data_IF_438657567017
#
_entry.id   IF_438657567017
#
_cell.length_a   1.000
_cell.length_b   1.000
_cell.length_c   1.000
_cell.angle_alpha   90.00
_cell.angle_beta   90.00
_cell.angle_gamma   90.00
#
_symmetry.space_group_name_H-M   'P 1'
#
loop_
_entity.id
_entity.type
_entity.pdbx_description
1 polymer ?
#
# COMPACT_ATOMS: atom_id res chain seq x y z
N UNK A 1 36.12 -0.72 45.09
CA UNK A 1 35.57 -2.34 45.22
C UNK A 1 34.05 -1.93 44.20
N UNK A 2 33.73 -2.23 43.38
CA UNK A 2 32.53 -2.54 42.71
C UNK A 2 31.34 -3.20 43.67
N UNK A 3 30.08 -2.10 42.87
CA UNK A 3 28.87 -2.73 42.79
C UNK A 3 27.53 -2.71 41.87
N UNK A 4 28.16 -3.09 40.48
CA UNK A 4 27.34 -2.96 39.22
C UNK A 4 26.11 -3.58 39.99
N UNK A 5 24.51 -3.14 39.41
CA UNK A 5 23.56 -3.45 39.50
C UNK A 5 23.00 -3.84 37.83
N UNK A 6 23.01 -4.64 37.39
CA UNK A 6 22.08 -5.73 36.44
C UNK A 6 20.52 -5.75 36.70
N UNK A 7 19.89 -5.00 36.27
CA UNK A 7 18.11 -5.01 36.54
C UNK A 7 17.67 -5.54 34.69
N UNK A 8 17.30 -6.92 34.95
CA UNK A 8 16.93 -8.30 33.78
C UNK A 8 15.05 -7.86 34.31
N UNK A 9 14.76 -6.98 32.94
CA UNK A 9 13.42 -6.53 33.51
C UNK A 9 12.89 -8.18 32.41
N UNK A 10 12.19 -8.81 32.77
CA UNK A 10 11.60 -10.11 31.79
C UNK A 10 10.24 -10.00 31.89
N UNK A 11 9.49 -9.06 30.79
CA UNK A 11 7.61 -9.22 30.25
C UNK A 11 7.61 -10.34 29.94
N UNK A 12 7.34 -11.24 30.61
CA UNK A 12 6.43 -12.39 30.13
C UNK A 12 4.64 -11.76 29.57
N UNK A 13 4.99 -11.31 28.20
CA UNK A 13 3.52 -11.31 27.81
C UNK A 13 2.58 -12.46 27.52
N UNK A 14 1.94 -12.61 28.64
CA UNK A 14 0.56 -13.80 28.35
C UNK A 14 -0.53 -13.15 27.58
N UNK A 15 -0.76 -13.79 26.36
CA UNK A 15 -1.67 -13.21 25.56
C UNK A 15 -3.18 -13.69 26.10
N UNK A 16 -3.63 -13.47 27.08
CA UNK A 16 -5.65 -14.02 26.99
C UNK A 16 -6.11 -13.11 25.91
N UNK A 17 -6.92 -14.31 25.26
CA UNK A 17 -8.02 -14.40 24.22
C UNK A 17 -9.54 -13.86 24.87
N UNK A 18 -10.10 -12.73 25.29
CA UNK A 18 -11.48 -12.59 25.66
C UNK A 18 -12.19 -11.66 24.91
N UNK A 19 -12.74 -12.38 24.58
CA UNK A 19 -14.59 -12.49 23.65
C UNK A 19 -15.01 -11.64 24.74
N UNK A 20 -15.90 -10.20 24.29
CA UNK A 20 -16.25 -9.39 25.11
C UNK A 20 -17.61 -8.89 24.19
N UNK A 21 -18.68 -9.45 24.56
CA UNK A 21 -20.05 -9.49 23.99
C UNK A 21 -20.60 -8.22 24.41
N UNK A 22 -20.43 -6.83 23.98
CA UNK A 22 -20.55 -5.60 24.75
C UNK A 22 -22.15 -5.57 24.79
N UNK A 23 -22.98 -5.57 25.01
CA UNK A 23 -24.57 -5.01 24.86
C UNK A 23 -24.64 -3.69 25.62
N UNK A 24 -24.71 -2.84 25.12
CA UNK A 24 -24.54 -1.39 25.64
C UNK A 24 -25.82 -0.74 25.13
N UNK A 25 -26.92 -0.08 26.48
CA UNK A 25 -28.40 0.15 26.16
C UNK A 25 -27.77 1.68 26.82
N UNK A 26 -28.36 2.77 25.60
CA UNK A 26 -28.61 4.03 26.67
C UNK A 26 -27.75 5.45 26.91
N UNK A 27 -28.02 6.48 26.08
CA UNK A 27 -27.12 7.89 26.42
C UNK A 27 -27.61 8.78 25.58
N UNK A 28 -28.95 9.46 25.89
CA UNK A 28 -29.24 10.99 25.28
C UNK A 28 -28.58 12.13 25.01
N UNK A 29 -27.97 12.78 24.35
CA UNK A 29 -27.31 13.63 24.65
C UNK A 29 -26.90 14.79 22.90
N UNK A 30 -27.22 15.79 22.17
CA UNK A 30 -27.10 16.37 21.27
C UNK A 30 -27.26 16.33 20.03
N UNK A 31 -27.95 17.15 19.59
CA UNK A 31 -28.27 16.92 17.94
C UNK A 31 -26.92 18.28 17.28
N UNK A 32 -26.06 17.79 17.09
CA UNK A 32 -25.15 18.18 15.76
C UNK A 32 -25.51 17.63 14.73
N UNK A 33 -25.28 18.39 13.55
CA UNK A 33 -25.73 18.45 12.39
C UNK A 33 -25.66 17.15 11.41
N UNK A 34 -26.12 16.79 10.26
CA UNK A 34 -26.18 15.43 9.48
C UNK A 34 -24.50 15.78 8.77
N UNK A 35 -23.41 14.50 9.54
CA UNK A 35 -22.15 13.98 8.77
C UNK A 35 -23.29 12.82 8.08
N UNK A 36 -22.85 12.87 6.57
CA UNK A 36 -23.65 11.67 5.83
C UNK A 36 -23.42 10.64 6.27
N UNK A 37 -24.11 9.60 6.67
CA UNK A 37 -24.14 8.06 6.86
C UNK A 37 -22.72 7.33 6.58
N UNK A 38 -21.58 7.19 7.25
CA UNK A 38 -20.57 6.50 7.38
C UNK A 38 -21.30 4.92 6.91
N UNK A 39 -20.92 4.73 5.71
CA UNK A 39 -21.97 3.66 5.07
C UNK A 39 -21.46 2.63 5.42
N UNK A 40 -21.79 1.79 6.63
CA UNK A 40 -21.91 0.64 6.84
C UNK A 40 -20.98 -0.18 5.66
N UNK A 41 -19.74 0.14 5.85
CA UNK A 41 -19.32 -0.97 4.83
C UNK A 41 -19.50 -2.47 5.06
N UNK A 42 -19.93 -2.99 4.53
CA UNK A 42 -20.33 -4.44 4.48
C UNK A 42 -19.32 -5.22 4.05
N UNK A 43 -18.69 -6.04 4.79
CA UNK A 43 -17.41 -6.85 4.10
C UNK A 43 -17.72 -7.36 2.85
N UNK A 44 -18.18 -7.08 1.87
CA UNK A 44 -17.89 -7.38 0.68
C UNK A 44 -16.52 -7.59 0.23
N UNK A 45 -16.24 -9.26 0.42
CA UNK A 45 -15.09 -9.41 0.31
C UNK A 45 -14.34 -8.61 -1.16
N UNK A 46 -13.30 -8.51 -0.93
CA UNK A 46 -12.37 -7.22 -2.53
C UNK A 46 -12.01 -7.94 -2.77
N UNK A 47 -12.50 -8.12 -4.61
CA UNK A 47 -12.03 -9.10 -5.33
C UNK A 47 -11.42 -8.47 -6.07
N UNK A 48 -9.62 -8.93 -6.78
CA UNK A 48 -9.45 -7.88 -7.58
C UNK A 48 -9.26 -9.35 -8.71
N UNK A 49 -9.82 -8.58 -9.79
CA UNK A 49 -10.00 -9.42 -11.02
C UNK A 49 -8.47 -9.16 -11.68
N UNK A 50 -8.07 -10.64 -12.21
CA UNK A 50 -6.80 -10.13 -13.09
C UNK A 50 -6.88 -9.22 -14.46
N UNK A 51 -6.10 -8.54 -14.73
CA UNK A 51 -6.60 -7.37 -15.95
C UNK A 51 -5.00 -7.20 -16.09
N UNK A 52 -5.06 -6.82 -17.48
CA UNK A 52 -3.37 -6.84 -18.57
C UNK A 52 -3.14 -5.44 -18.22
N UNK A 53 -4.29 -4.71 -18.08
CA UNK A 53 -4.33 -2.91 -17.62
C UNK A 53 -5.38 -2.42 -16.44
N UNK A 54 -4.46 -1.84 -15.55
CA UNK A 54 -5.27 -1.50 -14.19
C UNK A 54 -6.31 -0.16 -14.67
N UNK A 55 -6.94 0.07 -14.75
CA UNK A 55 -8.10 1.28 -15.14
C UNK A 55 -7.59 2.63 -14.16
N UNK A 56 -6.94 2.52 -12.95
CA UNK A 56 -6.24 3.70 -12.37
C UNK A 56 -5.07 4.10 -12.95
N UNK A 57 -4.35 3.75 -13.62
CA UNK A 57 -3.79 4.30 -14.80
C UNK A 57 -3.64 3.34 -15.97
N UNK A 58 -4.72 3.87 -17.09
CA UNK A 58 -5.02 3.29 -18.43
C UNK A 58 -3.64 3.55 -19.10
N UNK A 59 -3.10 4.72 -19.19
CA UNK A 59 -1.69 5.41 -19.84
C UNK A 59 -0.62 4.30 -20.01
N UNK A 60 -0.29 3.84 -18.86
CA UNK A 60 0.64 2.69 -18.65
C UNK A 60 -0.10 1.62 -18.20
N UNK A 61 -0.10 0.55 -18.80
CA UNK A 61 -0.15 -1.06 -18.48
C UNK A 61 1.05 -1.26 -17.68
N UNK A 62 0.57 -1.76 -16.51
CA UNK A 62 1.48 -2.44 -15.57
C UNK A 62 1.61 -1.50 -14.16
N UNK A 63 0.92 0.01 -14.30
CA UNK A 63 1.30 1.19 -13.49
C UNK A 63 -0.56 0.69 -12.90
N UNK A 64 -1.12 1.52 -11.82
CA UNK A 64 0.14 1.69 -10.57
C UNK A 64 1.05 0.00 -10.01
N UNK A 65 2.07 0.14 -9.98
CA UNK A 65 2.92 -0.96 -9.37
C UNK A 65 3.76 -0.86 -8.30
N UNK A 66 3.65 -1.78 -7.13
CA UNK A 66 2.17 -2.96 -7.44
C UNK A 66 0.98 -2.82 -7.58
N UNK A 67 -0.37 -3.95 -7.93
CA UNK A 67 -0.88 -3.78 -7.77
C UNK A 67 -1.66 -4.85 -7.65
N UNK A 68 -2.57 -5.76 -6.67
CA UNK A 68 -3.19 -6.82 -6.88
C UNK A 68 -3.73 -7.48 -8.16
N UNK A 69 -4.30 -6.40 -8.84
CA UNK A 69 -4.92 -6.95 -10.32
C UNK A 69 -4.09 -8.10 -11.44
N UNK A 70 -2.65 -7.58 -11.13
CA UNK A 70 -1.65 -8.56 -11.22
C UNK A 70 -1.27 -9.75 -10.60
N UNK A 71 -1.99 -10.01 -9.92
CA UNK A 71 -2.02 -11.47 -9.28
C UNK A 71 -3.08 -11.87 -8.93
N UNK A 72 -3.31 -13.53 -8.67
CA UNK A 72 -4.25 -14.56 -8.45
C UNK A 72 -3.93 -14.80 -7.39
N UNK A 73 -4.87 -15.60 -6.44
CA UNK A 73 -4.83 -16.17 -5.63
C UNK A 73 -4.00 -17.52 -5.93
N UNK A 74 -3.46 -17.80 -4.58
CA UNK A 74 -2.70 -19.38 -4.94
C UNK A 74 -2.09 -19.50 -3.26
N UNK A 75 -3.01 -20.73 -2.67
CA UNK A 75 -3.24 -21.35 -1.31
C UNK A 75 -1.75 -22.42 -0.98
N UNK A 76 -1.22 -22.35 -2.30
CA UNK A 76 0.63 -22.69 -2.29
C UNK A 76 1.75 -22.22 -2.21
N UNK A 77 0.96 -20.74 -1.58
CA UNK A 77 1.77 -20.09 -1.74
C UNK A 77 1.75 -19.39 -0.28
N UNK A 78 3.09 -18.98 0.18
CA UNK A 78 2.94 -18.00 2.11
C UNK A 78 2.37 -16.78 2.02
N UNK A 79 2.47 -16.36 0.95
CA UNK A 79 1.40 -14.70 0.92
C UNK A 79 -0.26 -14.71 0.76
N UNK A 80 -0.42 -16.24 -0.06
CA UNK A 80 -1.65 -16.29 -0.15
C UNK A 80 -2.03 -16.28 -1.83
N UNK A 81 -0.95 -15.08 -2.71
CA UNK A 81 -1.06 -14.83 -3.89
C UNK A 81 -0.06 -15.37 -4.74
N UNK A 82 0.27 -15.40 -5.83
CA UNK A 82 1.07 -15.41 -6.74
C UNK A 82 1.23 -13.86 -7.83
N UNK A 83 2.21 -13.17 -8.56
CA UNK A 83 2.02 -12.46 -9.45
C UNK A 83 2.08 -13.50 -10.48
N UNK A 84 0.96 -12.96 -11.47
CA UNK A 84 0.27 -13.57 -13.01
C UNK A 84 0.60 -11.71 -13.92
N UNK A 85 1.33 -11.69 -14.96
CA UNK A 85 1.61 -10.99 -15.41
C UNK A 85 0.98 -10.99 -16.73
N UNK A 86 -0.05 -10.31 -17.23
CA UNK A 86 -0.49 -10.16 -18.79
C UNK A 86 0.76 -9.61 -19.72
N UNK A 87 0.13 -10.01 -21.16
CA UNK A 87 0.65 -10.06 -22.68
C UNK A 87 0.82 -8.32 -22.42
N UNK A 88 -0.36 -7.77 -22.04
CA UNK A 88 0.03 -6.07 -22.00
C UNK A 88 1.10 -5.70 -21.40
N UNK A 89 0.73 -5.98 -20.11
CA UNK A 89 2.03 -5.79 -18.85
C UNK A 89 3.63 -6.10 -19.34
N UNK A 90 3.60 -6.97 -20.11
CA UNK A 90 4.94 -7.95 -21.00
C UNK A 90 5.41 -7.58 -21.86
N UNK A 91 4.59 -6.77 -22.31
CA UNK A 91 4.48 -6.27 -24.30
C UNK A 91 4.55 -7.80 -24.90
N UNK A 92 4.10 -8.49 -24.47
CA UNK A 92 3.84 -9.68 -25.40
C UNK A 92 5.23 -10.85 -24.82
N UNK A 93 6.43 -10.39 -24.18
CA UNK A 93 7.51 -11.07 -23.42
C UNK A 93 6.87 -12.27 -22.31
N UNK A 94 7.49 -13.44 -22.57
CA UNK A 94 6.92 -14.48 -21.42
C UNK A 94 7.09 -14.18 -20.50
N UNK A 95 5.83 -14.52 -19.56
CA UNK A 95 5.34 -14.21 -18.15
C UNK A 95 6.27 -15.36 -17.51
N UNK A 96 6.23 -16.81 -17.79
CA UNK A 96 6.44 -17.84 -16.57
C UNK A 96 7.52 -17.87 -15.62
N UNK A 97 8.62 -16.71 -16.20
CA UNK A 97 9.61 -16.61 -15.03
C UNK A 97 9.06 -15.89 -13.76
N UNK A 98 7.93 -15.14 -14.04
CA UNK A 98 7.35 -13.97 -12.79
C UNK A 98 6.56 -15.06 -11.90
N UNK A 99 5.39 -15.89 -13.01
CA UNK A 99 4.43 -16.84 -12.30
C UNK A 99 5.22 -17.42 -10.93
N UNK A 100 6.09 -17.98 -10.71
CA UNK A 100 6.89 -18.24 -9.94
C UNK A 100 7.28 -17.57 -8.05
N UNK A 101 6.80 -16.25 -8.26
CA UNK A 101 7.17 -15.19 -7.59
C UNK A 101 5.69 -15.14 -6.52
N UNK A 102 5.91 -15.93 -5.17
CA UNK A 102 4.95 -15.45 -4.25
C UNK A 102 4.66 -13.85 -3.94
N UNK A 103 4.05 -13.21 -4.96
CA UNK A 103 3.56 -11.79 -4.28
C UNK A 103 5.22 -11.11 -5.17
N UNK A 104 4.87 -9.81 -5.19
CA UNK A 104 6.10 -8.69 -5.39
C UNK A 104 7.16 -8.65 -4.61
N UNK A 105 7.81 -8.25 -4.61
CA UNK A 105 9.53 -7.95 -4.04
C UNK A 105 8.76 -6.93 -3.61
N UNK A 106 9.12 -6.41 -2.24
CA UNK A 106 9.37 -5.37 -0.93
C UNK A 106 10.46 -4.58 -1.16
N UNK A 107 11.34 -5.06 -2.13
CA UNK A 107 12.46 -4.16 -2.70
C UNK A 107 12.05 -3.54 -3.80
N UNK A 108 11.02 -3.41 -4.52
CA UNK A 108 10.91 -2.78 -5.82
C UNK A 108 9.90 -1.50 -5.20
N UNK A 109 10.71 0.04 -5.88
CA UNK A 109 9.46 0.88 -5.65
C UNK A 109 7.65 1.03 -6.33
N UNK A 110 7.09 1.98 -5.34
CA UNK A 110 6.06 2.27 -6.04
C UNK A 110 6.26 2.85 -7.28
N UNK A 111 5.94 2.89 -8.37
CA UNK A 111 5.70 3.03 -9.56
C UNK A 111 4.10 3.51 -9.85
N UNK A 112 3.69 4.80 -10.09
CA UNK A 112 2.27 5.29 -10.83
C UNK A 112 2.78 6.48 -11.77
N UNK A 113 1.40 7.04 -12.30
CA UNK A 113 1.43 7.78 -13.64
C UNK A 113 0.65 9.08 -12.68
N UNK A 114 1.06 10.28 -12.09
CA UNK A 114 0.40 11.11 -12.14
C UNK A 114 0.69 12.23 -12.78
N UNK A 115 -0.62 12.42 -13.66
CA UNK A 115 -0.76 13.53 -14.43
C UNK A 115 -0.53 15.19 -13.69
N UNK A 116 0.73 15.89 -14.28
CA UNK A 116 0.53 17.21 -13.30
C UNK A 116 1.74 17.15 -12.04
N UNK A 117 2.06 16.12 -11.56
CA UNK A 117 2.89 15.98 -10.61
C UNK A 117 4.00 16.68 -10.44
N UNK A 118 4.30 17.65 -9.71
CA UNK A 118 5.25 18.20 -9.42
C UNK A 118 6.53 17.74 -9.24
N UNK A 119 7.56 18.53 -10.06
CA UNK A 119 8.66 17.51 -10.23
C UNK A 119 10.05 18.34 -9.06
N UNK A 120 9.73 19.36 -8.23
CA UNK A 120 10.99 19.85 -7.05
C UNK A 120 10.39 20.16 -6.10
N UNK A 121 9.68 19.19 -5.33
CA UNK A 121 9.00 19.22 -4.03
C UNK A 121 8.96 18.28 -3.52
N UNK A 122 10.01 17.41 -3.71
CA UNK A 122 10.44 15.53 -3.17
C UNK A 122 11.60 16.58 -1.99
N UNK A 123 11.23 15.86 -0.70
CA UNK A 123 12.47 15.73 0.15
C UNK A 123 13.67 14.77 -0.52
N UNK A 124 14.87 15.62 0.01
CA UNK A 124 16.34 14.89 -0.40
C UNK A 124 16.49 13.52 0.49
N UNK A 125 17.48 13.34 0.46
CA UNK A 125 17.89 11.94 1.71
C UNK A 125 18.15 11.96 2.93
N UNK A 126 18.61 13.49 3.02
CA UNK A 126 18.45 14.24 4.58
C UNK A 126 17.37 14.65 5.16
N UNK A 127 16.12 14.61 4.56
CA UNK A 127 15.02 15.40 4.58
C UNK A 127 13.62 14.35 4.87
N UNK A 128 13.91 13.12 4.78
CA UNK A 128 12.60 12.46 4.80
C UNK A 128 11.58 12.50 5.35
N UNK A 129 11.58 13.34 6.41
CA UNK A 129 10.38 13.70 7.60
C UNK A 129 9.30 15.01 6.85
N UNK A 130 9.98 15.45 5.62
CA UNK A 130 9.01 16.35 5.32
C UNK A 130 7.96 15.28 4.11
N UNK A 131 8.01 14.19 3.87
CA UNK A 131 7.17 13.33 3.45
C UNK A 131 5.99 12.68 4.18
N UNK A 132 5.65 13.29 5.34
CA UNK A 132 5.13 13.08 6.36
C UNK A 132 4.59 14.39 6.85
N UNK A 133 4.33 15.57 6.15
CA UNK A 133 3.97 16.54 5.64
C UNK A 133 2.57 16.49 4.76
N UNK A 134 1.19 17.15 4.97
CA UNK A 134 0.30 16.78 4.41
C UNK A 134 0.36 17.64 3.05
N UNK A 135 1.41 18.82 2.61
CA UNK A 135 1.67 19.18 1.64
C UNK A 135 2.46 18.82 1.22
N UNK A 136 3.38 17.58 0.88
CA UNK A 136 4.26 16.94 0.42
C UNK A 136 3.49 15.87 -0.39
N UNK A 137 3.81 15.46 -1.74
CA UNK A 137 3.52 15.12 -2.88
C UNK A 137 4.82 13.89 -2.50
N UNK A 138 4.07 12.71 -3.63
CA UNK A 138 2.90 12.33 -3.46
C UNK A 138 2.91 11.80 -1.60
N UNK A 139 1.56 11.29 -0.88
CA UNK A 139 1.02 11.04 -0.21
C UNK A 139 1.29 9.61 0.16
N UNK A 140 2.14 9.16 0.57
CA UNK A 140 1.79 7.42 1.36
C UNK A 140 1.40 6.89 2.32
N UNK A 141 0.24 6.55 2.51
CA UNK A 141 -0.71 6.40 3.74
C UNK A 141 -0.61 4.90 3.85
N UNK A 142 -0.76 4.27 5.80
CA UNK A 142 -1.40 2.92 5.87
C UNK A 142 -2.75 3.12 5.11
N UNK A 143 -3.61 2.11 4.44
CA UNK A 143 -4.91 1.97 4.53
C UNK A 143 -5.67 1.99 5.67
N UNK A 144 -5.35 1.03 6.22
CA UNK A 144 -6.37 0.51 7.77
C UNK A 144 -6.02 1.67 8.99
N UNK A 145 -5.06 2.15 9.56
CA UNK A 145 -4.72 3.53 10.44
C UNK A 145 -4.56 4.87 9.92
N UNK A 146 -4.29 4.95 8.46
CA UNK A 146 -4.32 6.33 8.26
C UNK A 146 -3.19 6.96 8.38
N UNK A 147 -2.34 6.23 9.53
CA UNK A 147 -0.95 6.67 9.48
C UNK A 147 -0.05 7.25 7.83
N UNK A 148 0.72 8.07 8.10
CA UNK A 148 1.78 8.75 6.93
C UNK A 148 3.19 7.73 7.22
N UNK A 149 3.01 6.88 6.10
CA UNK A 149 4.59 6.52 5.74
C UNK A 149 5.73 7.23 4.80
N UNK A 150 6.93 7.32 6.04
CA UNK A 150 7.46 7.74 5.68
C UNK A 150 8.56 7.43 4.14
N UNK A 151 8.83 8.12 2.73
CA UNK A 151 9.02 8.11 1.78
C UNK A 151 9.86 8.52 1.10
N UNK A 152 11.11 8.19 -0.14
CA UNK A 152 11.45 9.05 -0.65
C UNK A 152 10.29 9.06 -2.53
N UNK A 153 10.31 9.81 -2.99
CA UNK A 153 10.37 10.30 -4.25
C UNK A 153 10.83 10.66 -5.57
N UNK A 154 10.49 10.54 -6.43
CA UNK A 154 11.34 11.62 -7.60
C UNK A 154 10.29 11.10 -8.57
N UNK A 155 10.75 12.02 -9.85
CA UNK A 155 10.02 11.47 -10.88
C UNK A 155 11.15 10.50 -11.77
N UNK A 156 10.71 9.83 -12.47
CA UNK A 156 10.92 8.83 -13.10
C UNK A 156 11.42 9.86 -14.59
N UNK A 157 13.04 10.84 -14.77
CA UNK A 157 13.24 11.53 -15.82
C UNK A 157 13.39 10.75 -17.42
N UNK A 158 13.23 9.10 -17.33
CA UNK A 158 13.81 8.56 -18.21
C UNK A 158 12.42 8.13 -18.79
N UNK A 159 11.24 7.83 -17.93
CA UNK A 159 10.06 7.72 -18.59
C UNK A 159 9.43 8.52 -19.43
N UNK A 160 10.01 9.79 -19.65
CA UNK A 160 9.58 10.88 -20.33
C UNK A 160 10.16 11.03 -21.92
N UNK A 161 11.39 10.43 -21.79
CA UNK A 161 11.98 10.46 -23.23
C UNK A 161 11.60 9.73 -24.46
N UNK A 162 10.31 9.39 -24.41
CA UNK A 162 9.69 8.99 -25.65
C UNK A 162 8.17 8.74 -25.87
N UNK A 163 7.91 10.01 -26.44
CA UNK A 163 6.55 10.20 -27.18
C UNK A 163 7.11 9.89 -29.02
N UNK A 164 7.32 8.86 -29.14
CA UNK A 164 7.46 8.40 -30.36
C UNK A 164 8.26 6.86 -30.68
N UNK A 165 7.49 5.73 -30.39
CA UNK A 165 7.46 4.83 -31.53
C UNK A 165 6.25 4.33 -31.87
N UNK A 166 5.76 4.58 -32.77
CA UNK A 166 5.20 4.48 -33.99
C UNK A 166 4.53 2.52 -34.05
#
# INVERSE_FOLDING_TARGET
MKRTWLILVSALLISACSESTTSGTGGNGGVGGAGGDGGTGGSTPISYPLLDCDPLVPEFCGYPFPSNVYTVEDSATVTGRRVSFGDEFLRNNDSGPWDLSDGFSAGTPLLTYLPGAPADVFGGVTDIDQSLSASSPPLVFDAETGELVPHFAEIDVQALQSPGIA
#
